data_IF_918279958003
#
_entry.id   IF_918279958003
#
_cell.length_a   1.000
_cell.length_b   1.000
_cell.length_c   1.000
_cell.angle_alpha   90.00
_cell.angle_beta   90.00
_cell.angle_gamma   90.00
#
_symmetry.space_group_name_H-M   'P 1'
#
loop_
_entity.id
_entity.type
_entity.pdbx_description
1 polymer ?
#
# COMPACT_ATOMS: atom_id res chain seq x y z
N UNK A 1 -2.68 -53.69 6.17
CA UNK A 1 -3.54 -52.68 5.48
C UNK A 1 -2.90 -51.99 6.21
N UNK A 2 -2.23 -50.61 4.95
CA UNK A 2 -2.38 -49.33 5.40
C UNK A 2 -3.44 -48.82 6.09
N UNK A 3 -3.26 -48.25 7.00
CA UNK A 3 -4.69 -48.23 7.59
C UNK A 3 -6.08 -46.74 6.95
N UNK A 4 -5.37 -46.30 5.97
CA UNK A 4 -6.48 -45.53 5.15
C UNK A 4 -6.78 -44.32 5.41
N UNK A 5 -6.34 -44.22 6.51
CA UNK A 5 -5.78 -42.50 6.90
C UNK A 5 -5.24 -41.80 5.46
N UNK A 6 -6.01 -41.12 4.74
CA UNK A 6 -5.31 -40.35 4.28
C UNK A 6 -3.47 -39.79 4.29
N UNK A 7 -3.03 -40.20 3.56
CA UNK A 7 -1.25 -39.58 3.70
C UNK A 7 -1.62 -38.32 3.59
N UNK A 8 -2.43 -37.63 3.39
CA UNK A 8 -3.25 -36.46 3.75
C UNK A 8 -2.89 -35.44 2.46
N UNK A 9 -2.35 -35.78 1.87
CA UNK A 9 -2.09 -35.39 0.05
C UNK A 9 -2.06 -36.68 -0.33
N UNK A 10 -2.28 -36.82 -1.66
CA UNK A 10 -1.69 -37.88 -2.47
C UNK A 10 -0.30 -37.59 -2.74
N UNK A 11 0.98 -38.54 -3.02
CA UNK A 11 2.10 -38.50 -3.55
C UNK A 11 1.88 -37.59 -4.93
N UNK A 12 0.87 -37.88 -5.97
CA UNK A 12 0.46 -36.11 -7.36
C UNK A 12 0.69 -35.10 -6.45
N UNK A 13 0.22 -34.76 -5.49
CA UNK A 13 -0.24 -33.47 -4.75
C UNK A 13 1.37 -32.80 -4.21
N UNK A 14 2.11 -33.52 -4.19
CA UNK A 14 3.43 -33.48 -3.21
C UNK A 14 4.43 -33.16 -4.15
N UNK A 15 4.01 -33.58 -5.60
CA UNK A 15 5.13 -33.48 -7.13
C UNK A 15 3.99 -32.12 -7.51
N UNK A 16 2.91 -31.51 -7.25
CA UNK A 16 2.26 -30.26 -7.90
C UNK A 16 2.54 -29.16 -6.99
N UNK A 17 3.42 -29.00 -6.36
CA UNK A 17 3.76 -27.86 -5.01
C UNK A 17 4.93 -27.15 -5.20
N UNK A 18 4.42 -25.62 -4.93
CA UNK A 18 5.50 -24.78 -4.91
C UNK A 18 5.20 -22.81 -4.90
N UNK A 19 5.26 -22.34 -5.20
CA UNK A 19 4.78 -20.73 -5.40
C UNK A 19 4.75 -20.73 -6.85
N UNK A 20 4.62 -21.39 -7.80
CA UNK A 20 4.23 -21.16 -9.23
C UNK A 20 2.47 -21.20 -9.35
N UNK A 21 1.81 -20.73 -10.67
CA UNK A 21 0.68 -21.04 -10.68
C UNK A 21 -0.04 -22.06 -11.01
N UNK A 22 -1.12 -22.40 -10.43
CA UNK A 22 -1.85 -23.79 -10.25
C UNK A 22 -1.33 -25.02 -9.59
N UNK A 23 -0.02 -24.69 -8.52
CA UNK A 23 0.52 -25.62 -7.92
C UNK A 23 0.12 -25.41 -6.06
N UNK A 24 0.26 -26.31 -5.52
CA UNK A 24 -0.55 -26.41 -3.97
C UNK A 24 0.87 -25.49 -3.57
N UNK A 25 0.24 -24.41 -2.31
CA UNK A 25 1.43 -23.91 -1.66
C UNK A 25 1.39 -24.85 -0.34
N UNK A 26 3.36 -25.22 -0.03
CA UNK A 26 3.61 -25.52 0.79
C UNK A 26 3.85 -24.46 2.06
N UNK A 27 3.46 -25.26 3.21
CA UNK A 27 4.07 -23.69 4.21
C UNK A 27 5.79 -24.48 4.29
N UNK A 28 6.30 -23.08 5.21
CA UNK A 28 7.46 -23.48 5.20
C UNK A 28 8.23 -23.95 6.56
N UNK A 29 8.90 -24.53 7.15
CA UNK A 29 8.95 -24.84 8.64
C UNK A 29 8.93 -24.03 9.55
N UNK A 30 7.87 -23.66 10.10
CA UNK A 30 7.81 -21.75 10.82
C UNK A 30 6.09 -21.99 10.71
N UNK A 31 5.58 -23.16 9.47
CA UNK A 31 3.83 -23.07 9.23
C UNK A 31 3.57 -21.75 8.69
N UNK A 32 4.50 -20.89 7.70
CA UNK A 32 4.23 -19.79 7.06
C UNK A 32 3.51 -19.87 5.57
N UNK A 33 3.30 -18.74 4.97
CA UNK A 33 3.24 -19.19 3.49
C UNK A 33 4.61 -18.80 2.97
N UNK A 34 5.62 -19.38 2.19
CA UNK A 34 6.28 -19.11 1.42
C UNK A 34 6.37 -17.77 1.14
N UNK A 35 7.59 -17.38 0.58
CA UNK A 35 7.45 -15.65 -0.27
C UNK A 35 7.33 -16.37 -1.79
N UNK A 36 6.11 -15.69 -2.23
CA UNK A 36 5.55 -15.57 -3.32
C UNK A 36 6.07 -14.40 -4.27
N UNK A 37 6.12 -14.00 -5.59
CA UNK A 37 5.94 -12.95 -6.87
C UNK A 37 4.78 -12.51 -6.29
N UNK A 38 4.46 -11.14 -6.05
CA UNK A 38 3.23 -10.68 -6.51
C UNK A 38 2.92 -10.01 -7.46
N UNK A 39 3.43 -10.36 -8.68
CA UNK A 39 3.78 -10.20 -9.93
C UNK A 39 2.09 -10.64 -10.94
N UNK A 40 1.43 -11.62 -10.23
CA UNK A 40 0.05 -12.59 -10.47
C UNK A 40 -1.32 -11.66 -9.82
N UNK A 41 -0.88 -10.82 -8.88
CA UNK A 41 -1.84 -10.09 -8.12
C UNK A 41 -2.17 -9.05 -8.98
N UNK A 42 -3.21 -9.53 -10.26
CA UNK A 42 -3.76 -8.79 -11.51
C UNK A 42 -5.02 -8.14 -10.61
N UNK A 43 -5.77 -7.29 -11.32
CA UNK A 43 -6.93 -6.39 -11.02
C UNK A 43 -6.93 -5.65 -10.07
N UNK A 44 -6.07 -5.54 -9.45
CA UNK A 44 -5.57 -4.32 -8.33
C UNK A 44 -5.53 -2.78 -9.19
N UNK A 45 -6.78 -1.84 -8.53
CA UNK A 45 -6.94 -0.64 -9.09
C UNK A 45 -5.47 0.08 -8.83
N UNK A 46 -4.91 0.18 -9.37
CA UNK A 46 -3.62 1.41 -9.22
C UNK A 46 -4.10 2.97 -9.08
N UNK A 47 -2.96 3.33 -8.42
CA UNK A 47 -2.75 5.09 -8.26
C UNK A 47 -2.66 5.33 -9.54
N UNK A 48 -4.26 6.74 -9.93
CA UNK A 48 -3.72 7.63 -10.88
C UNK A 48 -2.78 8.62 -10.48
N UNK A 49 -1.69 9.01 -11.05
CA UNK A 49 -0.81 10.15 -11.33
C UNK A 49 -1.31 11.28 -11.86
N UNK A 50 -0.62 12.44 -11.15
CA UNK A 50 -1.17 14.07 -12.18
C UNK A 50 -0.40 14.55 -11.29
N UNK A 51 0.63 15.35 -12.20
CA UNK A 51 0.54 16.90 -11.21
C UNK A 51 -0.10 18.48 -10.57
N UNK A 52 -1.27 17.76 -10.80
CA UNK A 52 -2.43 18.42 -10.62
C UNK A 52 -3.78 17.33 -9.79
N UNK A 53 -4.45 18.85 -8.96
CA UNK A 53 -5.22 17.60 -8.43
C UNK A 53 -6.96 17.52 -9.09
N UNK A 54 -7.40 16.20 -8.92
CA UNK A 54 -8.30 15.61 -9.72
C UNK A 54 -9.47 16.56 -9.47
N UNK A 55 -10.09 16.65 -11.63
CA UNK A 55 -11.12 17.22 -11.82
C UNK A 55 -12.48 16.93 -10.96
N UNK A 56 -13.40 17.66 -11.06
CA UNK A 56 -14.37 17.08 -10.52
C UNK A 56 -15.31 17.09 -11.87
N UNK A 57 -15.11 17.88 -12.84
CA UNK A 57 -16.30 17.50 -14.34
C UNK A 57 -15.80 16.03 -14.78
N UNK A 58 -15.19 15.36 -14.73
CA UNK A 58 -14.74 14.48 -15.60
C UNK A 58 -14.13 12.91 -14.51
N UNK A 59 -15.09 12.22 -14.74
CA UNK A 59 -14.96 10.97 -14.16
C UNK A 59 -13.69 9.72 -14.33
N UNK A 60 -13.38 9.18 -12.97
CA UNK A 60 -11.96 8.61 -13.43
C UNK A 60 -12.63 7.39 -14.03
N UNK A 61 -11.71 6.83 -14.80
CA UNK A 61 -11.79 5.52 -15.33
C UNK A 61 -11.80 4.50 -14.46
N UNK A 62 -11.09 4.34 -13.61
CA UNK A 62 -12.10 3.39 -11.98
C UNK A 62 -13.11 4.08 -10.90
N UNK A 63 -14.02 4.46 -11.40
CA UNK A 63 -15.13 5.05 -10.96
C UNK A 63 -14.99 5.86 -9.27
N UNK A 64 -16.21 5.40 -8.37
CA UNK A 64 -15.74 5.15 -7.03
C UNK A 64 -14.95 4.44 -6.66
N UNK A 65 -14.35 4.70 -6.01
CA UNK A 65 -12.58 4.34 -5.07
C UNK A 65 -11.87 4.59 -5.66
N UNK A 66 -11.86 5.10 -7.15
CA UNK A 66 -10.39 5.75 -7.69
C UNK A 66 -9.60 6.50 -6.76
N UNK A 67 -8.29 5.69 -6.39
CA UNK A 67 -7.05 6.68 -5.58
C UNK A 67 -6.14 7.45 -6.95
N UNK A 68 -6.16 8.76 -5.98
CA UNK A 68 -5.66 9.78 -7.31
C UNK A 68 -4.08 10.54 -6.83
N UNK A 69 -3.23 10.76 -7.14
CA UNK A 69 -1.92 11.38 -6.16
C UNK A 69 -1.87 12.35 -7.62
N UNK A 70 -1.50 13.54 -6.34
CA UNK A 70 -1.01 14.39 -6.83
C UNK A 70 0.64 15.01 -6.91
N UNK A 71 1.26 14.10 -7.32
CA UNK A 71 2.86 14.16 -7.43
C UNK A 71 3.41 15.40 -7.33
N UNK A 72 2.71 16.51 -7.51
CA UNK A 72 3.50 18.23 -7.04
C UNK A 72 3.28 18.63 -5.76
N UNK A 73 1.98 18.40 -4.81
CA UNK A 73 1.68 18.77 -3.61
C UNK A 73 1.81 17.28 -2.80
N UNK A 74 2.13 16.17 -3.35
CA UNK A 74 1.99 15.13 -2.17
C UNK A 74 0.96 14.34 -1.97
N UNK A 75 -0.35 14.74 -2.37
CA UNK A 75 -1.27 14.94 -1.62
C UNK A 75 -2.10 13.81 -2.56
N UNK A 76 -2.90 12.96 -1.68
CA UNK A 76 -3.59 11.58 -2.00
C UNK A 76 -5.46 12.45 -1.94
N UNK A 77 -6.30 11.69 -3.37
CA UNK A 77 -6.94 11.76 -3.71
C UNK A 77 -8.40 10.27 -3.56
N UNK A 78 -9.47 10.05 -2.85
CA UNK A 78 -10.32 9.24 -3.46
C UNK A 78 -11.45 9.36 -3.95
N UNK A 79 -12.34 8.91 -5.03
CA UNK A 79 -13.17 9.52 -5.58
C UNK A 79 -14.02 8.65 -4.85
N UNK A 80 -14.72 9.16 -3.89
CA UNK A 80 -15.86 8.96 -3.16
C UNK A 80 -17.81 9.04 -3.89
N UNK A 81 -17.49 9.89 -4.59
CA UNK A 81 -18.83 9.97 -5.80
C UNK A 81 -18.29 10.38 -6.73
N UNK A 82 -19.39 9.63 -7.96
CA UNK A 82 -18.51 9.21 -9.51
C UNK A 82 -19.62 9.81 -10.26
N UNK A 83 -20.47 10.18 -9.95
CA UNK A 83 -21.28 11.44 -10.69
C UNK A 83 -21.14 12.27 -11.77
N UNK A 84 -21.43 12.00 -12.81
CA UNK A 84 -21.09 12.65 -13.88
C UNK A 84 -21.38 14.50 -14.25
N UNK A 85 -19.92 15.05 -13.75
CA UNK A 85 -19.67 16.53 -13.57
C UNK A 85 -19.57 17.25 -12.63
N UNK A 86 -19.94 16.29 -11.30
CA UNK A 86 -20.45 16.50 -9.78
C UNK A 86 -19.18 15.57 -8.94
N UNK A 87 -18.50 15.40 -9.25
CA UNK A 87 -17.13 13.75 -8.15
C UNK A 87 -17.11 14.74 -7.16
N UNK A 88 -17.16 13.60 -6.17
CA UNK A 88 -16.32 13.93 -4.89
C UNK A 88 -15.01 13.47 -4.73
N UNK A 89 -14.21 14.55 -4.27
CA UNK A 89 -12.73 13.38 -4.10
C UNK A 89 -12.38 13.94 -2.62
N UNK A 90 -12.03 13.00 -2.28
CA UNK A 90 -12.01 13.15 -0.45
C UNK A 90 -9.97 13.53 -0.39
N UNK A 91 -9.57 14.11 -0.16
CA UNK A 91 -8.40 14.29 0.44
C UNK A 91 -8.22 13.47 1.53
N UNK A 92 -7.55 12.25 1.32
CA UNK A 92 -6.82 11.54 2.38
C UNK A 92 -5.31 11.67 2.73
N UNK A 93 -4.40 12.64 2.26
CA UNK A 93 -3.18 12.47 2.99
C UNK A 93 -3.47 14.89 2.88
N UNK A 94 -3.52 15.00 4.20
CA UNK A 94 -3.27 15.88 4.46
C UNK A 94 -1.62 16.47 5.08
N UNK A 95 -1.23 15.27 5.71
CA UNK A 95 -0.40 14.64 6.31
C UNK A 95 0.72 15.87 6.91
N UNK A 96 0.39 16.47 7.79
CA UNK A 96 1.63 17.84 8.75
C UNK A 96 2.44 16.64 9.12
N UNK A 97 3.54 17.01 9.01
CA UNK A 97 4.90 16.06 9.32
C UNK A 97 5.72 15.31 8.15
N UNK A 98 6.73 16.61 7.83
CA UNK A 98 7.62 15.53 6.85
C UNK A 98 8.92 14.26 7.62
N UNK A 99 8.93 13.84 7.00
CA UNK A 99 10.16 12.74 7.34
C UNK A 99 11.14 13.40 7.55
N UNK A 100 11.49 14.76 7.81
CA UNK A 100 12.87 15.27 8.06
C UNK A 100 13.08 14.73 9.14
N UNK A 101 14.15 14.38 9.57
CA UNK A 101 14.41 14.53 11.24
C UNK A 101 14.76 16.02 11.63
N UNK A 102 14.09 16.09 12.58
CA UNK A 102 13.60 17.48 13.79
C UNK A 102 15.27 17.96 13.63
N UNK A 103 15.32 19.35 12.61
CA UNK A 103 16.35 19.73 13.10
C UNK A 103 16.09 20.85 13.99
N UNK A 104 16.78 20.93 14.96
CA UNK A 104 16.25 21.72 16.32
C UNK A 104 16.75 23.31 15.76
N UNK A 105 17.95 23.49 15.00
CA UNK A 105 18.27 24.64 14.31
C UNK A 105 17.70 25.58 13.16
N UNK A 106 16.67 24.88 12.74
CA UNK A 106 15.84 25.50 11.56
C UNK A 106 14.85 25.72 11.68
N UNK A 107 14.14 25.46 12.59
CA UNK A 107 12.79 26.13 13.34
C UNK A 107 12.76 27.22 14.21
N UNK A 108 11.74 27.77 13.24
CA UNK A 108 11.87 29.40 13.81
C UNK A 108 11.16 29.23 15.64
N UNK A 109 11.10 28.47 16.40
CA UNK A 109 11.09 28.03 17.46
C UNK A 109 11.11 27.25 18.15
N UNK A 110 12.65 26.95 18.01
CA UNK A 110 13.64 25.88 18.74
C UNK A 110 14.85 26.58 19.73
N UNK A 111 13.78 26.88 21.19
CA UNK A 111 14.74 27.11 22.12
C UNK A 111 15.45 26.20 22.60
N UNK A 112 17.19 26.73 22.61
CA UNK A 112 18.19 25.91 23.19
C UNK A 112 18.32 25.95 24.66
N UNK A 113 17.89 25.02 25.39
CA UNK A 113 18.04 25.51 27.09
C UNK A 113 19.49 24.77 27.34
N UNK A 114 20.06 25.43 28.14
CA UNK A 114 21.69 25.41 28.98
C UNK A 114 22.16 25.23 28.13
N UNK A 115 24.00 25.51 28.35
CA UNK A 115 24.02 26.03 29.50
C UNK A 115 25.85 25.93 29.70
N UNK A 116 26.50 26.78 30.17
CA UNK A 116 27.26 27.28 31.38
C UNK A 116 28.46 28.88 30.90
N UNK A 117 28.43 29.35 32.16
CA UNK A 117 29.67 30.87 32.09
C UNK A 117 30.01 30.43 32.76
N UNK A 118 31.67 30.07 32.83
CA UNK A 118 32.73 29.92 33.85
C UNK A 118 33.80 30.96 32.80
N UNK A 119 34.27 31.78 33.89
CA UNK A 119 35.61 32.81 33.74
C UNK A 119 35.77 33.86 32.90
#
# INVERSE_FOLDING_TARGET
MSDGTLQTLDVTMLEDVGTGANELIQLDSNAKIPACSGAALTNLSGITKSANDPVRTTNPVGGTGTVFQNTTSGEMYICTDDTAGANVWKNIGAGSGDITPYDPRTSNYGYVLGGSMVG
#
